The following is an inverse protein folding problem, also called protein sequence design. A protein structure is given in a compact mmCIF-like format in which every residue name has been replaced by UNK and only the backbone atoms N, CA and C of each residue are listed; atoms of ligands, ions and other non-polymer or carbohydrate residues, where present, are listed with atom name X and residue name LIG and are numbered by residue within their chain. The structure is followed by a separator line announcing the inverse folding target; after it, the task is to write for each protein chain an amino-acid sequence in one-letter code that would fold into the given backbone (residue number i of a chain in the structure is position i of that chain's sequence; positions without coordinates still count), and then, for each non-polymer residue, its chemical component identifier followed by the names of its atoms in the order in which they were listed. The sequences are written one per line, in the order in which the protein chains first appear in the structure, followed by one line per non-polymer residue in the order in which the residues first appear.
data_IF_634444561579
#
_entry.id   IF_634444561579
#
_cell.length_a   1.000
_cell.length_b   1.000
_cell.length_c   1.000
_cell.angle_alpha   90.00
_cell.angle_beta   90.00
_cell.angle_gamma   90.00
#
_symmetry.space_group_name_H-M   'P 1'
#
loop_
_entity.id
_entity.type
_entity.pdbx_description
1 polymer ?
#
# COMPACT_ATOMS: atom_id res chain seq x y z
N UNK A 1 -2.98 -3.46 -22.69
CA UNK A 1 -3.41 -2.57 -21.75
C UNK A 1 -2.04 -1.88 -21.20
N UNK A 2 -2.20 -0.76 -21.20
CA UNK A 2 -0.65 0.11 -20.47
C UNK A 2 -1.13 0.71 -19.06
N UNK A 3 -0.54 -0.39 -18.04
CA UNK A 3 -0.41 0.37 -16.88
C UNK A 3 0.67 1.35 -16.31
N UNK A 4 0.28 2.17 -15.23
CA UNK A 4 1.66 3.82 -15.27
C UNK A 4 2.05 3.32 -13.61
N UNK A 5 1.26 2.96 -12.79
CA UNK A 5 1.19 2.50 -11.09
C UNK A 5 1.06 1.69 -10.97
N UNK A 6 1.94 1.21 -10.20
CA UNK A 6 1.52 0.24 -8.80
C UNK A 6 1.21 0.73 -7.26
N UNK A 7 0.00 0.89 -6.85
CA UNK A 7 -0.36 1.31 -5.89
C UNK A 7 -0.97 0.35 -4.71
N UNK A 8 -0.09 0.27 -3.70
CA UNK A 8 0.20 -0.99 -2.75
C UNK A 8 -0.35 -0.08 -1.65
N UNK A 9 -1.42 -0.75 -0.66
CA UNK A 9 -1.54 -0.97 0.79
C UNK A 9 -0.70 -1.22 1.32
N UNK A 10 -0.51 -1.00 2.48
CA UNK A 10 1.05 -1.16 3.49
C UNK A 10 0.28 -2.47 4.38
N UNK A 11 -0.62 -2.24 5.08
CA UNK A 11 -0.44 -3.33 6.42
C UNK A 11 -1.96 -4.37 5.88
N UNK A 12 -1.08 -5.42 5.89
CA UNK A 12 -1.97 -6.93 5.46
C UNK A 12 -1.03 -7.30 3.94
N UNK A 13 -0.45 -6.05 3.46
CA UNK A 13 0.18 -5.97 2.11
C UNK A 13 1.67 -6.33 2.26
N UNK A 14 2.33 -5.38 2.58
CA UNK A 14 3.95 -5.52 3.17
C UNK A 14 3.98 -5.16 4.54
N UNK A 15 3.19 -5.30 5.39
CA UNK A 15 3.48 -5.77 6.88
C UNK A 15 2.26 -7.34 6.81
N UNK A 16 2.78 -8.48 8.24
CA UNK A 16 1.79 -9.21 8.65
C UNK A 16 0.67 -9.48 8.88
N UNK A 17 -0.06 -7.76 9.18
CA UNK A 17 -1.02 -7.40 10.03
C UNK A 17 -0.54 -7.00 11.09
N UNK A 18 0.38 -7.82 11.82
CA UNK A 18 0.52 -7.64 13.28
C UNK A 18 1.27 -6.40 14.02
N UNK A 19 0.62 -5.88 14.93
CA UNK A 19 1.54 -4.77 15.91
C UNK A 19 1.78 -5.07 17.33
N UNK A 20 2.56 -4.51 17.70
CA UNK A 20 2.49 -4.67 19.22
C UNK A 20 2.71 -3.15 20.07
N UNK A 21 1.64 -3.70 21.09
CA UNK A 21 0.88 -2.20 21.52
C UNK A 21 1.70 -2.54 23.01
N UNK A 22 1.91 -1.18 23.13
CA UNK A 22 2.49 -0.63 24.74
C UNK A 22 0.93 0.69 25.40
N UNK A 23 0.88 0.81 26.25
CA UNK A 23 0.20 1.99 26.76
C UNK A 23 0.53 3.68 26.07
N UNK A 24 1.26 3.63 25.46
CA UNK A 24 1.85 4.45 24.68
C UNK A 24 1.26 3.91 23.09
N UNK A 25 0.82 3.06 22.81
CA UNK A 25 -0.12 2.99 21.53
C UNK A 25 0.45 2.18 20.87
N UNK A 26 0.83 1.73 19.48
CA UNK A 26 1.09 1.07 18.43
C UNK A 26 2.90 1.79 18.37
N UNK A 27 3.63 0.47 18.65
CA UNK A 27 5.25 0.53 19.11
C UNK A 27 5.52 -0.25 18.00
N UNK A 28 5.50 -1.51 17.18
CA UNK A 28 6.31 -2.04 16.16
C UNK A 28 5.02 -2.52 15.01
N UNK A 29 5.63 -2.59 13.72
CA UNK A 29 4.61 -3.57 12.74
C UNK A 29 6.01 -4.63 12.31
N UNK A 30 5.61 -5.37 11.53
CA UNK A 30 6.20 -6.52 11.00
C UNK A 30 6.17 -6.86 9.87
N UNK A 31 7.26 -6.56 9.00
CA UNK A 31 7.35 -6.39 7.50
C UNK A 31 7.96 -7.59 7.12
N UNK A 32 7.44 -7.90 5.81
CA UNK A 32 8.35 -8.86 4.95
C UNK A 32 9.70 -8.93 4.48
N UNK A 33 11.07 -9.39 4.26
CA UNK A 33 12.14 -9.42 4.35
C UNK A 33 12.60 -9.04 2.13
N UNK A 34 11.31 -10.12 1.68
CA UNK A 34 12.14 -10.17 0.44
C UNK A 34 10.98 -9.07 -0.71
N UNK A 35 10.03 -8.29 -0.19
CA UNK A 35 9.31 -7.56 -0.91
C UNK A 35 10.29 -6.22 -1.54
N UNK A 36 10.86 -5.85 -1.11
CA UNK A 36 11.41 -4.54 -1.66
C UNK A 36 12.32 -5.19 -2.71
N UNK A 37 12.97 -6.59 -2.82
CA UNK A 37 13.69 -6.68 -4.25
C UNK A 37 12.64 -7.31 -5.04
N UNK A 38 11.11 -7.73 -5.31
CA UNK A 38 10.14 -7.83 -6.26
C UNK A 38 9.78 -6.14 -6.60
N UNK A 39 9.78 -5.59 -6.16
CA UNK A 39 9.19 -4.18 -6.37
C UNK A 39 10.02 -3.15 -7.20
N UNK A 40 11.74 -3.66 -6.54
CA UNK A 40 12.61 -2.90 -7.53
C UNK A 40 12.80 -3.83 -9.12
N UNK A 41 12.20 -4.86 -8.98
CA UNK A 41 12.24 -5.02 -10.15
C UNK A 41 11.13 -4.62 -11.33
N UNK A 42 9.92 -3.96 -10.55
CA UNK A 42 9.01 -3.72 -11.90
C UNK A 42 9.31 -2.22 -11.47
N UNK A 43 10.08 -1.38 -10.68
CA UNK A 43 10.25 -0.17 -10.47
C UNK A 43 10.65 0.72 -12.16
N UNK A 44 11.71 0.08 -12.75
CA UNK A 44 11.50 0.59 -14.35
C UNK A 44 10.35 0.48 -15.16
N UNK A 45 9.19 -0.20 -14.98
CA UNK A 45 8.27 -0.30 -15.91
C UNK A 45 7.37 0.35 -15.17
N UNK A 46 7.06 0.45 -13.71
CA UNK A 46 5.80 1.49 -13.22
C UNK A 46 6.16 2.16 -12.11
N UNK A 47 4.99 3.17 -12.07
CA UNK A 47 6.01 4.02 -10.61
C UNK A 47 5.02 3.17 -9.30
N UNK A 48 5.94 2.62 -8.57
CA UNK A 48 5.51 2.40 -7.28
C UNK A 48 5.13 3.41 -6.12
N UNK A 49 4.08 3.49 -5.33
CA UNK A 49 3.37 4.13 -4.44
C UNK A 49 2.89 3.60 -3.43
N UNK A 50 2.71 4.00 -2.04
CA UNK A 50 1.97 3.12 -1.37
C UNK A 50 1.22 4.05 -0.68
N UNK A 51 -0.60 3.75 0.05
CA UNK A 51 -1.03 4.00 0.92
C UNK A 51 -1.19 3.44 1.89
N UNK A 52 -1.19 4.48 2.86
CA UNK A 52 -1.49 4.05 4.38
C UNK A 52 -2.45 4.61 4.96
N UNK A 53 -3.79 3.95 5.67
CA UNK A 53 -4.49 4.37 6.51
C UNK A 53 -4.37 4.63 8.10
N UNK A 54 -3.00 3.88 8.45
CA UNK A 54 -2.27 4.45 9.56
C UNK A 54 -1.75 5.36 10.42
N UNK A 55 -2.51 6.33 10.80
CA UNK A 55 -1.55 7.61 11.19
C UNK A 55 -0.83 7.54 12.13
N UNK A 56 -1.29 6.44 13.16
CA UNK A 56 -0.53 6.15 14.48
C UNK A 56 0.60 5.39 14.16
N UNK A 57 0.13 4.82 13.30
CA UNK A 57 2.09 3.66 12.83
C UNK A 57 2.66 4.25 11.80
N UNK A 58 2.01 5.74 11.43
CA UNK A 58 2.69 6.57 10.28
C UNK A 58 4.28 6.40 10.47
N UNK A 59 4.73 7.12 11.45
CA UNK A 59 6.77 6.92 11.55
C UNK A 59 7.26 5.60 11.79
N UNK A 60 6.11 4.81 11.57
CA UNK A 60 6.95 3.55 11.28
C UNK A 60 7.17 2.63 9.54
N UNK A 61 5.78 2.98 9.62
CA UNK A 61 6.17 2.83 8.19
C UNK A 61 6.71 3.71 7.35
N UNK A 62 7.08 5.16 7.22
CA UNK A 62 8.03 5.87 6.45
C UNK A 62 8.91 5.43 6.48
N UNK A 63 9.64 4.85 7.99
CA UNK A 63 10.76 4.29 8.00
C UNK A 63 11.13 3.24 7.35
N UNK A 64 10.15 2.51 7.24
CA UNK A 64 10.41 1.09 6.48
C UNK A 64 10.07 1.31 4.79
N UNK A 65 9.27 2.14 4.61
CA UNK A 65 8.87 2.09 3.17
C UNK A 65 9.53 3.78 2.48
N UNK A 66 9.66 4.87 3.49
CA UNK A 66 10.38 5.67 2.53
C UNK A 66 11.89 6.42 2.64
N UNK A 67 12.30 5.79 3.52
CA UNK A 67 13.07 5.69 3.96
C UNK A 67 14.77 5.16 3.79
N UNK A 68 14.44 3.88 4.00
CA UNK A 68 15.00 2.42 3.76
C UNK A 68 14.09 1.11 2.36
N UNK A 69 13.31 1.68 2.03
CA UNK A 69 12.80 1.11 0.60
C UNK A 69 13.29 2.23 -0.46
N UNK A 70 12.99 3.75 -0.33
CA UNK A 70 12.96 4.63 -0.95
C UNK A 70 11.60 4.75 -2.35
N UNK A 71 10.46 4.70 -1.36
CA UNK A 71 9.46 4.42 -2.12
C UNK A 71 8.65 5.31 -2.00
N UNK A 72 7.73 5.97 -2.83
CA UNK A 72 6.80 7.08 -2.34
C UNK A 72 5.26 6.78 -1.36
N UNK A 73 5.18 7.42 -0.37
CA UNK A 73 4.31 7.15 0.80
C UNK A 73 2.84 8.42 1.13
N UNK A 74 1.87 7.85 0.77
CA UNK A 74 0.76 8.97 1.72
C UNK A 74 0.02 8.25 2.40
N UNK A 75 -0.52 9.34 3.46
CA UNK A 75 -1.62 8.43 4.18
C UNK A 75 -2.94 9.31 3.65
N UNK A 76 -3.32 8.09 3.43
CA UNK A 76 -4.98 8.36 2.82
C UNK A 76 -5.56 7.14 3.52
N UNK A 77 -7.12 7.28 3.91
CA UNK A 77 -7.81 6.38 4.76
C UNK A 77 -8.47 5.86 3.48
N UNK A 78 -8.81 4.31 4.34
CA UNK A 78 -9.32 3.36 3.03
C UNK A 78 -10.45 3.70 1.84
N UNK A 79 -11.94 4.55 2.94
CA UNK A 79 -12.37 5.57 2.21
C UNK A 79 -12.50 6.03 1.71
N UNK A 80 -11.62 7.37 1.58
CA UNK A 80 -10.91 8.06 0.24
C UNK A 80 -9.97 7.50 -0.68
N UNK A 81 -9.42 6.20 -0.37
CA UNK A 81 -8.48 5.97 -1.44
C UNK A 81 -9.33 5.85 -2.83
N UNK A 82 -10.08 5.56 -3.82
CA UNK A 82 -10.65 5.67 -4.55
C UNK A 82 -10.92 7.36 -5.32
N UNK A 83 -10.99 8.54 -4.54
CA UNK A 83 -10.87 9.58 -4.85
C UNK A 83 -10.07 10.51 -5.07
N UNK A 84 -8.65 9.66 -3.78
CA UNK A 84 -7.82 10.02 -4.53
C UNK A 84 -6.74 9.49 -5.29
N UNK A 85 -7.12 8.12 -5.75
CA UNK A 85 -6.29 7.64 -6.89
C UNK A 85 -7.03 8.04 -8.09
N UNK A 86 -8.35 8.86 -8.42
CA UNK A 86 -8.83 9.49 -9.58
C UNK A 86 -8.40 10.87 -9.75
N UNK A 87 -8.08 11.32 -8.32
CA UNK A 87 -7.27 12.87 -8.07
C UNK A 87 -5.99 13.03 -9.30
N UNK A 88 -5.09 11.51 -9.03
CA UNK A 88 -3.67 11.56 -9.13
C UNK A 88 -3.70 10.82 -10.32
N UNK A 89 -4.70 10.17 -10.72
CA UNK A 89 -4.64 8.87 -11.93
C UNK A 89 -5.60 8.68 -12.97
N UNK A 90 -5.36 8.05 -13.82
CA UNK A 90 -6.69 7.29 -14.44
C UNK A 90 -6.86 5.70 -13.74
N UNK A 91 -8.03 5.66 -13.00
CA UNK A 91 -8.00 4.40 -12.63
C UNK A 91 -7.71 3.31 -13.57
N UNK A 92 -8.00 2.92 -14.40
CA UNK A 92 -7.95 2.00 -15.55
C UNK A 92 -6.70 1.68 -15.66
N UNK A 93 -6.03 2.71 -15.16
CA UNK A 93 -4.25 2.72 -15.73
C UNK A 93 -3.59 2.15 -14.58
N UNK A 94 -4.10 2.20 -13.32
CA UNK A 94 -3.33 1.48 -11.75
C UNK A 94 -3.97 -0.03 -11.72
N UNK A 95 -2.83 -0.33 -10.77
CA UNK A 95 -2.66 -1.92 -10.61
C UNK A 95 -2.76 -1.47 -8.89
N UNK A 96 -3.79 -2.26 -8.27
CA UNK A 96 -4.15 -1.83 -7.02
C UNK A 96 -4.06 -3.14 -6.26
N UNK A 97 -3.09 -3.36 -5.05
CA UNK A 97 -2.94 -4.48 -4.22
C UNK A 97 -3.28 -3.99 -2.80
N UNK A 98 -4.42 -4.48 -2.19
CA UNK A 98 -4.92 -4.11 -1.00
C UNK A 98 -5.41 -5.81 -0.23
N UNK A 99 -5.62 -5.56 1.02
CA UNK A 99 -5.96 -6.76 1.88
C UNK A 99 -7.44 -6.84 2.56
N UNK A 100 -8.02 -5.13 2.59
CA UNK A 100 -9.40 -5.26 3.12
C UNK A 100 -10.23 -5.35 2.57
N UNK A 101 -11.35 -4.97 3.25
CA UNK A 101 -12.84 -5.34 2.75
C UNK A 101 -13.10 -4.07 2.09
N UNK A 102 -12.68 -2.97 2.94
CA UNK A 102 -12.48 -1.71 2.27
C UNK A 102 -12.45 -1.20 1.14
N UNK A 103 -10.83 -2.13 0.71
CA UNK A 103 -10.72 -1.88 -0.74
C UNK A 103 -11.52 -2.31 -1.86
N UNK A 104 -12.48 -2.80 -1.63
CA UNK A 104 -13.84 -3.44 -2.62
C UNK A 104 -13.90 -2.51 -3.29
N UNK A 105 -13.83 -1.05 -3.27
CA UNK A 105 -14.37 0.22 -3.71
C UNK A 105 -13.59 0.61 -5.14
N UNK A 106 -11.73 0.35 -4.36
CA UNK A 106 -10.71 0.61 -5.27
C UNK A 106 -11.04 -0.30 -6.38
N UNK A 107 -10.83 -1.61 -5.96
CA UNK A 107 -10.52 -2.82 -6.51
C UNK A 107 -11.35 -2.77 -7.95
N UNK A 108 -12.99 -2.26 -7.65
CA UNK A 108 -13.66 -2.29 -8.92
C UNK A 108 -13.65 -1.19 -9.59
N UNK A 109 -12.91 0.08 -9.37
CA UNK A 109 -12.59 0.93 -10.20
C UNK A 109 -11.23 1.01 -11.50
N UNK A 110 -10.43 0.31 -10.54
CA UNK A 110 -8.88 0.21 -11.15
C UNK A 110 -8.82 -0.93 -12.19
N UNK A 111 -7.73 -0.80 -12.83
CA UNK A 111 -7.22 -1.71 -14.75
C UNK A 111 -7.52 -3.17 -13.69
N UNK A 112 -7.04 -3.14 -12.67
CA UNK A 112 -6.13 -4.47 -12.15
C UNK A 112 -6.10 -4.38 -10.85
N UNK A 113 -6.76 -5.84 -10.10
CA UNK A 113 -6.29 -5.71 -9.28
C UNK A 113 -6.16 -6.77 -8.56
N UNK A 114 -5.08 -6.82 -6.87
CA UNK A 114 -4.57 -7.97 -6.48
C UNK A 114 -4.90 -7.93 -5.09
N UNK A 115 -5.25 -9.17 -4.78
CA UNK A 115 -5.29 -9.36 -3.23
C UNK A 115 -3.90 -10.49 -2.71
N UNK A 116 -3.72 -10.04 -1.39
CA UNK A 116 -2.26 -11.10 -0.76
C UNK A 116 -3.52 -12.36 -0.69
N UNK A 117 -2.38 -13.61 -0.20
CA UNK A 117 -2.56 -14.64 0.06
C UNK A 117 -3.56 -14.84 0.64
N UNK A 118 -2.66 -14.21 2.21
CA UNK A 118 -3.44 -14.33 3.34
C UNK A 118 -4.54 -12.89 3.57
N UNK A 119 -4.84 -12.22 2.40
CA UNK A 119 -6.31 -11.65 2.96
C UNK A 119 -7.52 -12.16 2.98
N UNK A 120 -8.76 -11.16 3.79
CA UNK A 120 -9.81 -11.74 3.72
C UNK A 120 -10.75 -11.32 2.75
#
# INVERSE_FOLDING_TARGET
MNFKVFILDVDGVMTTGQSLYSEAGKQMKVFGPDDNDGLRLLNPYLKIRFLTGDRKGLPITTKRIKEDMKFDLDLVSTIKRIEWIKEHYNPKEVIYMGDGIFDHYVMKEVGYSIAPANSD
#
